data_IF_869451821667
#
_entry.id   IF_869451821667
#
_cell.length_a   1.000
_cell.length_b   1.000
_cell.length_c   1.000
_cell.angle_alpha   90.00
_cell.angle_beta   90.00
_cell.angle_gamma   90.00
#
_symmetry.space_group_name_H-M   'P 1'
#
loop_
_entity.id
_entity.type
_entity.pdbx_description
1 polymer ?
#
# COMPACT_ATOMS: atom_id res chain seq x y z
N UNK A 1 17.05 -17.46 13.58
CA UNK A 1 15.83 -16.55 13.79
C UNK A 1 15.64 -15.85 12.94
N UNK A 2 14.75 -15.42 12.16
CA UNK A 2 14.00 -14.43 11.10
C UNK A 2 14.44 -13.06 12.25
N UNK A 3 14.63 -11.95 12.05
CA UNK A 3 14.32 -11.05 12.67
C UNK A 3 12.78 -10.73 12.82
N UNK A 4 11.77 -10.04 13.75
CA UNK A 4 10.65 -10.10 14.06
C UNK A 4 10.26 -8.32 13.89
N UNK A 5 9.25 -7.86 12.79
CA UNK A 5 8.76 -6.30 13.24
C UNK A 5 7.79 -6.17 13.15
N UNK A 6 7.21 -5.19 13.92
CA UNK A 6 5.27 -4.74 13.93
C UNK A 6 5.24 -3.38 13.36
N UNK A 7 4.32 -3.46 12.61
CA UNK A 7 4.29 -2.17 11.84
C UNK A 7 2.49 -2.00 12.20
N UNK A 8 2.60 -0.43 13.20
CA UNK A 8 1.12 -0.02 13.53
C UNK A 8 0.25 0.81 12.27
N UNK A 9 -0.27 0.61 11.52
CA UNK A 9 -0.93 1.22 10.61
C UNK A 9 -1.22 0.63 9.65
N UNK A 10 -2.16 -0.44 8.70
CA UNK A 10 -2.31 -0.06 7.46
C UNK A 10 -2.65 0.60 6.54
N UNK A 11 -2.24 1.63 6.38
CA UNK A 11 -1.93 2.84 5.74
C UNK A 11 -0.87 2.89 4.59
N UNK A 12 -0.76 3.35 3.24
CA UNK A 12 0.50 3.24 2.28
C UNK A 12 1.84 3.14 2.73
N UNK A 13 2.01 3.88 3.59
CA UNK A 13 3.94 4.11 4.59
C UNK A 13 3.69 2.74 5.24
N UNK A 14 2.69 2.31 6.35
CA UNK A 14 3.14 1.52 6.79
C UNK A 14 2.99 -0.18 5.71
N UNK A 15 2.57 -0.18 4.62
CA UNK A 15 2.46 -1.47 4.19
C UNK A 15 3.53 -1.22 3.46
N UNK A 16 4.06 0.06 2.72
CA UNK A 16 5.27 -0.14 1.77
C UNK A 16 6.25 -0.53 2.88
N UNK A 17 6.46 -0.33 4.45
CA UNK A 17 7.57 -0.34 4.96
C UNK A 17 7.32 -1.94 5.15
N UNK A 18 6.42 -2.65 6.01
CA UNK A 18 6.08 -3.74 6.14
C UNK A 18 6.68 -4.44 5.13
N UNK A 19 6.21 -4.43 4.05
CA UNK A 19 6.71 -5.08 2.18
C UNK A 19 7.85 -5.20 2.11
N UNK A 20 8.86 -4.12 2.50
CA UNK A 20 10.50 -3.53 2.07
C UNK A 20 11.06 -4.23 3.33
N UNK A 21 10.41 -4.45 4.93
CA UNK A 21 10.77 -5.38 5.38
C UNK A 21 10.87 -6.91 5.80
N UNK A 22 9.36 -7.03 5.04
CA UNK A 22 9.17 -8.45 4.86
C UNK A 22 10.05 -9.07 3.43
N UNK A 23 10.38 -8.64 2.44
CA UNK A 23 11.32 -8.69 1.69
C UNK A 23 13.20 -8.83 1.88
N UNK A 24 13.05 -8.07 2.80
CA UNK A 24 14.40 -8.13 3.97
C UNK A 24 14.65 -9.05 4.50
N UNK A 25 13.64 -9.79 4.58
CA UNK A 25 13.89 -11.48 5.65
C UNK A 25 13.20 -11.48 6.93
N UNK A 26 12.37 -10.04 7.46
CA UNK A 26 11.34 -9.93 8.66
C UNK A 26 10.44 -10.87 8.74
N UNK A 27 10.08 -11.32 9.64
CA UNK A 27 9.05 -11.78 10.28
C UNK A 27 7.97 -10.61 10.57
N UNK A 28 7.26 -10.08 9.70
CA UNK A 28 6.46 -8.73 9.87
C UNK A 28 4.87 -9.00 10.77
N UNK A 29 4.31 -8.30 11.54
CA UNK A 29 2.82 -8.56 11.82
C UNK A 29 2.69 -6.76 11.81
N UNK A 30 1.44 -6.65 10.99
CA UNK A 30 0.77 -5.49 10.74
C UNK A 30 -0.16 -5.48 11.55
N UNK A 31 -0.36 -4.37 12.44
CA UNK A 31 -1.91 -4.16 13.08
C UNK A 31 -2.49 -2.94 12.85
N UNK A 32 -3.79 -3.13 12.21
CA UNK A 32 -4.15 -1.79 11.61
C UNK A 32 -5.91 -2.01 12.42
N UNK A 33 -6.42 -0.83 12.62
CA UNK A 33 -7.41 -0.08 14.05
C UNK A 33 -8.50 -0.65 13.41
N UNK A 34 -8.70 -0.61 11.84
CA UNK A 34 -10.47 -0.39 10.54
C UNK A 34 -9.90 -1.69 10.00
N UNK A 35 -11.23 -2.38 10.02
CA UNK A 35 -11.78 -3.88 9.14
C UNK A 35 -10.67 -4.48 7.83
N UNK A 36 -10.56 -3.09 6.90
CA UNK A 36 -9.42 -2.88 5.81
C UNK A 36 -8.60 -2.08 5.97
N UNK A 37 -7.35 -2.54 5.35
CA UNK A 37 -6.04 -1.73 4.94
C UNK A 37 -6.56 -0.49 3.86
N UNK A 38 -5.42 0.50 3.92
CA UNK A 38 -5.78 1.81 3.00
C UNK A 38 -5.83 3.32 3.79
N UNK A 39 -6.20 2.77 5.14
CA UNK A 39 -5.98 3.92 6.09
C UNK A 39 -6.95 5.90 5.43
N UNK A 40 -5.69 6.26 4.96
CA UNK A 40 -6.58 7.74 4.53
C UNK A 40 -6.43 7.60 2.34
N UNK A 41 -6.41 6.63 2.17
CA UNK A 41 -6.55 5.89 0.84
C UNK A 41 -7.60 4.78 0.80
N UNK A 42 -8.53 4.60 1.78
CA UNK A 42 -9.66 4.21 1.83
C UNK A 42 -10.80 4.42 0.77
N UNK A 43 -12.10 3.31 0.52
CA UNK A 43 -13.34 3.75 -0.17
C UNK A 43 -14.54 3.13 0.65
N UNK A 44 -15.35 4.22 0.23
CA UNK A 44 -16.90 3.23 1.08
C UNK A 44 -17.14 2.81 -0.31
N UNK A 45 -18.06 1.61 -0.03
CA UNK A 45 -18.79 0.66 -0.75
C UNK A 45 -20.12 0.55 -0.53
N UNK A 46 -21.08 1.38 -1.36
CA UNK A 46 -22.62 1.23 -0.55
C UNK A 46 -23.43 1.40 -1.78
N UNK A 47 -24.79 0.51 -1.83
CA UNK A 47 -25.78 -0.04 -2.68
C UNK A 47 -25.17 -0.01 -4.24
N UNK A 48 -23.41 -0.68 -3.99
CA UNK A 48 -23.42 -1.49 -5.33
C UNK A 48 -22.43 -0.51 -6.10
N UNK A 49 -22.33 0.72 -5.36
CA UNK A 49 -21.53 1.96 -6.10
C UNK A 49 -20.22 1.54 -4.60
N UNK A 50 -19.27 2.02 -5.55
CA UNK A 50 -17.50 2.42 -4.87
C UNK A 50 -17.58 3.96 -4.57
N UNK A 51 -17.31 4.86 -3.87
CA UNK A 51 -16.47 6.35 -3.50
C UNK A 51 -15.10 5.60 -3.39
N UNK A 52 -13.92 6.37 -3.61
CA UNK A 52 -12.82 6.98 -3.28
C UNK A 52 -12.65 7.77 -2.43
N UNK A 53 -12.46 7.44 -0.79
CA UNK A 53 -12.46 8.65 0.21
C UNK A 53 -11.06 9.65 0.20
N UNK A 54 -10.01 8.74 -0.04
CA UNK A 54 -8.62 9.32 -0.28
C UNK A 54 -8.32 10.62 -1.53
N UNK A 55 -6.73 10.58 -1.53
CA UNK A 55 -6.78 11.65 -2.05
C UNK A 55 -6.97 11.50 -3.86
N UNK A 56 -7.39 12.61 -4.29
CA UNK A 56 -8.17 12.98 -5.80
C UNK A 56 -6.77 12.59 -6.74
N UNK A 57 -5.73 13.39 -6.52
CA UNK A 57 -4.50 13.14 -7.13
C UNK A 57 -3.36 12.62 -7.27
N UNK A 58 -3.02 11.45 -8.49
CA UNK A 58 -1.88 10.68 -8.29
C UNK A 58 -0.59 11.52 -8.50
N UNK A 59 -0.12 11.98 -7.69
CA UNK A 59 0.98 12.34 -7.62
C UNK A 59 2.56 11.78 -7.52
N UNK A 60 3.60 12.38 -8.41
CA UNK A 60 4.65 11.76 -8.39
C UNK A 60 4.86 10.24 -8.82
N UNK A 61 4.56 10.02 -9.98
CA UNK A 61 4.32 8.46 -10.58
C UNK A 61 5.64 7.29 -10.38
N UNK A 62 6.61 8.51 -10.38
CA UNK A 62 8.13 7.64 -10.26
C UNK A 62 8.74 7.19 -8.56
N UNK A 63 7.98 7.68 -7.54
CA UNK A 63 8.08 7.19 -6.34
C UNK A 63 7.22 6.16 -6.05
N UNK A 64 6.06 5.95 -6.79
CA UNK A 64 5.10 4.75 -6.89
C UNK A 64 6.07 3.53 -7.52
N UNK A 65 6.88 3.40 -8.28
CA UNK A 65 7.81 2.72 -9.55
C UNK A 65 8.86 2.46 -8.86
N UNK A 66 9.15 3.34 -7.94
CA UNK A 66 10.62 3.36 -7.23
C UNK A 66 10.41 2.03 -6.33
N UNK A 67 8.97 2.33 -5.44
CA UNK A 67 8.30 1.14 -4.68
C UNK A 67 7.98 0.13 -5.11
N UNK A 68 7.06 0.10 -6.05
CA UNK A 68 6.85 -1.51 -6.56
C UNK A 68 8.49 -2.68 -6.82
N UNK A 69 9.74 -1.04 -7.70
CA UNK A 69 10.51 -1.54 -7.95
C UNK A 69 11.94 -2.49 -6.58
N UNK A 70 11.74 -1.64 -5.72
CA UNK A 70 12.18 -1.99 -4.69
C UNK A 70 11.69 -3.56 -4.01
N UNK A 71 10.56 -3.89 -4.22
CA UNK A 71 9.62 -5.22 -4.10
C UNK A 71 10.17 -6.24 -4.88
N UNK A 72 10.70 -5.86 -6.39
CA UNK A 72 11.23 -6.52 -7.08
C UNK A 72 9.77 -6.52 -8.71
N UNK A 73 9.26 -6.11 -8.01
CA UNK A 73 7.35 -5.90 -9.03
C UNK A 73 7.57 -4.18 -10.13
N UNK A 74 6.90 -4.37 -11.26
CA UNK A 74 6.53 -3.07 -11.94
C UNK A 74 5.70 -3.04 -11.89
N UNK A 75 5.19 -1.86 -11.67
CA UNK A 75 4.18 -0.63 -11.17
C UNK A 75 3.06 -0.95 -12.33
N UNK A 76 3.57 -1.33 -13.41
CA UNK A 76 2.60 -1.81 -14.83
C UNK A 76 1.84 -3.06 -14.84
N UNK A 77 2.42 -4.22 -13.63
CA UNK A 77 1.64 -5.21 -13.82
C UNK A 77 0.31 -5.43 -12.93
N UNK A 78 0.66 -4.34 -12.01
CA UNK A 78 -0.37 -4.00 -11.02
C UNK A 78 -1.37 -2.67 -11.57
N UNK A 79 -1.03 -1.41 -11.95
CA UNK A 79 -2.01 -0.79 -12.26
C UNK A 79 -2.22 -0.15 -13.80
N UNK A 80 -3.37 -0.07 -14.07
CA UNK A 80 -3.29 0.69 -15.49
C UNK A 80 -4.11 2.11 -15.97
N UNK A 81 -2.92 2.98 -15.37
CA UNK A 81 -2.68 4.31 -14.92
C UNK A 81 -2.87 4.74 -16.71
N UNK A 82 -4.05 5.52 -16.68
CA UNK A 82 -4.60 6.74 -17.93
C UNK A 82 -4.08 8.11 -17.83
N UNK A 83 -3.20 8.83 -18.90
CA UNK A 83 -2.98 10.13 -18.60
C UNK A 83 -4.44 10.48 -18.75
N UNK A 84 -4.46 11.72 -18.24
CA UNK A 84 -6.14 12.65 -18.41
C UNK A 84 -5.67 13.59 -19.33
#
# INVERSE_FOLDING_TARGET
>A
MKPTALVIGAGIGGIATAARLAKNGYDVTVLEKESTPGGRCNQIVRDGHRFDIGPTLFLMPEIWEETFASLGEKMSDHLDLRRI
#
